data_IF_506181326428
#
_entry.id   IF_506181326428
#
_cell.length_a   1.000
_cell.length_b   1.000
_cell.length_c   1.000
_cell.angle_alpha   90.00
_cell.angle_beta   90.00
_cell.angle_gamma   90.00
#
_symmetry.space_group_name_H-M   'P 1'
#
loop_
_entity.id
_entity.type
_entity.pdbx_description
1 polymer ?
#
# COMPACT_ATOMS: atom_id res chain seq x y z
N UNK A 1 -5.61 -27.21 4.94
CA UNK A 1 -5.03 -26.43 3.80
C UNK A 1 -6.06 -24.82 4.22
N UNK A 2 -7.24 -24.87 4.84
CA UNK A 2 -7.64 -23.96 4.79
C UNK A 2 -6.81 -22.57 6.60
N UNK A 3 -6.34 -23.35 7.41
CA UNK A 3 -6.12 -22.38 8.47
C UNK A 3 -4.46 -21.74 7.91
N UNK A 4 -3.61 -22.84 6.84
CA UNK A 4 -2.26 -22.00 6.40
C UNK A 4 -2.72 -20.46 5.36
N UNK A 5 -4.25 -20.96 4.99
CA UNK A 5 -4.37 -19.66 4.01
C UNK A 5 -5.11 -18.16 5.09
N UNK A 6 -6.00 -18.61 6.18
CA UNK A 6 -6.18 -17.64 7.06
C UNK A 6 -5.31 -17.47 8.27
N UNK A 7 -4.30 -17.72 7.98
CA UNK A 7 -2.74 -17.21 8.83
C UNK A 7 -1.64 -16.25 8.07
N UNK A 8 -1.43 -16.69 7.11
CA UNK A 8 -1.27 -16.23 5.72
C UNK A 8 -1.91 -14.71 5.02
N UNK A 9 -3.11 -14.77 4.60
CA UNK A 9 -4.29 -13.20 5.07
C UNK A 9 -3.70 -12.81 5.85
N UNK A 10 -3.59 -12.77 7.49
CA UNK A 10 -3.56 -12.22 9.00
C UNK A 10 -2.07 -11.61 8.73
N UNK A 11 -1.27 -12.52 8.35
CA UNK A 11 0.26 -11.96 8.74
C UNK A 11 0.44 -10.77 7.43
N UNK A 12 0.05 -11.29 6.39
CA UNK A 12 -0.08 -9.97 5.56
C UNK A 12 -0.45 -9.00 5.30
N UNK A 13 -2.05 -8.68 5.94
CA UNK A 13 -2.66 -7.96 6.58
C UNK A 13 -1.68 -6.98 7.55
N UNK A 14 -1.34 -7.65 8.63
CA UNK A 14 -0.31 -7.12 9.52
C UNK A 14 0.67 -5.95 9.27
N UNK A 15 1.39 -6.87 8.30
CA UNK A 15 2.55 -6.59 7.58
C UNK A 15 1.94 -5.47 7.02
N UNK A 16 0.86 -5.32 5.72
CA UNK A 16 0.28 -4.02 5.51
C UNK A 16 0.28 -3.20 6.33
N UNK A 17 -0.45 -3.28 7.48
CA UNK A 17 -0.58 -2.23 8.45
C UNK A 17 0.24 -1.66 9.05
N UNK A 18 1.49 -2.57 9.48
CA UNK A 18 2.73 -1.92 9.79
C UNK A 18 3.52 -0.65 8.64
N UNK A 19 3.76 -1.76 7.83
CA UNK A 19 4.36 -0.19 6.81
C UNK A 19 3.35 0.62 6.62
N UNK A 20 2.24 0.81 6.62
CA UNK A 20 0.97 2.15 6.45
C UNK A 20 1.80 3.26 7.27
N UNK A 21 1.97 2.96 8.50
CA UNK A 21 2.69 3.73 9.19
C UNK A 21 3.79 5.01 8.88
N UNK A 22 5.01 4.29 8.12
CA UNK A 22 5.96 5.23 7.82
C UNK A 22 5.15 5.91 6.19
N UNK A 23 4.86 5.11 5.49
CA UNK A 23 4.01 5.98 3.98
C UNK A 23 2.98 7.27 4.96
N UNK A 24 2.19 6.93 4.97
CA UNK A 24 1.48 8.48 5.80
C UNK A 24 2.23 9.07 6.44
N UNK A 25 3.63 8.66 7.01
CA UNK A 25 4.44 9.63 7.63
C UNK A 25 5.06 10.32 6.36
N UNK A 26 5.22 9.48 5.42
CA UNK A 26 5.86 10.47 4.27
C UNK A 26 5.25 11.67 3.57
N UNK A 27 4.13 11.62 3.60
CA UNK A 27 2.67 12.66 3.45
C UNK A 27 2.54 13.58 4.68
N UNK A 28 2.67 13.27 5.94
CA UNK A 28 2.40 14.08 6.71
C UNK A 28 3.15 15.25 7.42
N UNK A 29 4.59 14.41 7.19
CA UNK A 29 5.81 15.45 7.53
C UNK A 29 6.12 16.39 6.67
N UNK A 30 6.14 16.41 5.39
CA UNK A 30 5.94 17.54 4.79
C UNK A 30 5.20 18.55 4.51
N UNK A 31 3.74 17.61 4.55
CA UNK A 31 2.50 19.24 5.07
C UNK A 31 3.06 19.67 6.26
N UNK A 32 3.22 19.17 7.53
CA UNK A 32 3.84 19.96 8.54
C UNK A 32 4.89 21.09 8.23
N UNK A 33 5.88 20.58 7.47
CA UNK A 33 7.44 20.89 7.05
C UNK A 33 6.76 22.38 6.36
N UNK A 34 5.40 22.85 5.64
CA UNK A 34 4.86 23.88 4.69
C UNK A 34 4.47 24.79 5.62
N UNK A 35 3.98 23.98 6.89
CA UNK A 35 3.21 25.37 7.62
C UNK A 35 1.75 24.42 7.89
N UNK A 36 1.28 23.26 7.61
CA UNK A 36 -0.24 23.17 8.24
C UNK A 36 0.25 22.72 9.02
N UNK A 37 -1.41 22.89 9.96
CA UNK A 37 -1.57 22.85 11.58
C UNK A 37 -1.73 21.16 11.63
N UNK A 38 -1.08 20.85 12.65
CA UNK A 38 -0.65 19.17 13.02
C UNK A 38 -1.96 18.39 12.91
N UNK A 39 -3.15 18.84 12.70
CA UNK A 39 -4.32 18.44 12.71
C UNK A 39 -4.62 18.13 10.92
N UNK A 40 -4.32 19.01 10.44
CA UNK A 40 -4.72 18.74 9.00
C UNK A 40 -3.42 18.28 8.14
N UNK A 41 -2.38 18.48 8.69
CA UNK A 41 -0.75 17.76 7.90
C UNK A 41 -1.21 15.69 8.57
N UNK A 42 -1.79 15.74 9.39
CA UNK A 42 -2.06 14.23 10.04
C UNK A 42 -3.45 13.76 9.25
N UNK A 43 -4.32 14.22 9.05
CA UNK A 43 -5.68 14.23 8.45
C UNK A 43 -5.11 13.95 6.94
N UNK A 44 -3.98 14.91 6.26
CA UNK A 44 -3.81 14.42 5.14
C UNK A 44 -2.44 12.78 5.16
N UNK A 45 -2.08 12.61 5.85
CA UNK A 45 -1.34 11.22 6.08
C UNK A 45 -2.75 10.09 6.21
N UNK A 46 -3.64 10.21 6.78
CA UNK A 46 -4.82 9.58 6.87
C UNK A 46 -5.36 9.15 6.11
N UNK A 47 -6.21 10.67 5.06
CA UNK A 47 -7.07 10.56 4.01
C UNK A 47 -5.94 9.72 2.63
N UNK A 48 -4.41 10.12 2.47
CA UNK A 48 -3.61 9.17 1.45
C UNK A 48 -4.25 7.33 2.09
N UNK A 49 -3.74 7.42 3.30
CA UNK A 49 -4.16 5.43 3.45
C UNK A 49 -5.87 5.02 3.18
N UNK A 50 -6.33 6.16 2.80
CA UNK A 50 -7.82 5.74 2.19
C UNK A 50 -7.81 4.78 1.05
N UNK A 51 -6.61 4.90 0.13
CA UNK A 51 -6.62 4.53 -1.37
C UNK A 51 -6.36 2.76 -1.22
N UNK A 52 -5.81 2.36 -0.27
CA UNK A 52 -5.55 0.52 -0.03
C UNK A 52 -6.66 0.09 -0.15
N UNK A 53 -7.88 0.17 1.02
CA UNK A 53 -9.11 -0.15 0.89
C UNK A 53 -9.79 0.10 0.01
N UNK A 54 -10.01 1.18 -0.84
CA UNK A 54 -10.36 1.37 -2.40
C UNK A 54 -9.81 -0.12 -3.22
N UNK A 55 -8.52 0.32 -3.27
CA UNK A 55 -7.80 -0.91 -4.34
C UNK A 55 -7.91 -2.41 -3.61
N UNK A 56 -8.02 -2.74 -2.38
CA UNK A 56 -8.67 -3.76 -2.00
C UNK A 56 -9.79 -4.28 -3.01
N UNK A 57 -11.11 -3.61 -2.67
CA UNK A 57 -12.57 -3.62 -3.19
C UNK A 57 -12.67 -3.92 -4.03
N UNK A 58 -11.78 -2.87 -5.28
CA UNK A 58 -11.60 -2.85 -6.79
C UNK A 58 -10.62 -4.26 -7.07
N UNK A 59 -9.65 -4.52 -6.73
CA UNK A 59 -9.19 -5.75 -6.85
C UNK A 59 -10.22 -7.19 -6.62
N UNK A 60 -10.47 -6.97 -5.46
CA UNK A 60 -12.04 -8.00 -5.55
C UNK A 60 -12.52 -8.29 -6.34
N UNK A 61 -13.20 -7.00 -6.75
CA UNK A 61 -14.09 -6.67 -7.69
C UNK A 61 -14.25 -7.73 -9.15
N UNK A 62 -12.39 -7.08 -9.32
CA UNK A 62 -11.97 -7.62 -10.93
C UNK A 62 -10.82 -8.57 -10.82
N UNK A 63 -11.27 -9.97 -9.32
CA UNK A 63 -10.46 -10.63 -9.43
C UNK A 63 -10.49 -11.91 -10.73
N UNK A 64 -11.51 -11.81 -11.46
CA UNK A 64 -11.20 -12.80 -11.92
C UNK A 64 -10.90 -12.38 -13.35
N UNK A 65 -10.10 -11.17 -13.71
CA UNK A 65 -9.28 -10.48 -14.88
C UNK A 65 -8.03 -10.23 -14.13
N UNK A 66 -7.83 -9.99 -12.84
CA UNK A 66 -6.50 -9.13 -11.92
C UNK A 66 -5.82 -10.88 -11.87
N UNK A 67 -6.41 -11.72 -11.40
CA UNK A 67 -5.50 -13.01 -11.49
C UNK A 67 -4.89 -13.61 -12.45
N UNK A 68 -5.28 -14.11 -13.77
CA UNK A 68 -4.94 -14.36 -15.59
C UNK A 68 -3.91 -13.24 -14.98
N UNK A 69 -4.01 -12.02 -15.02
CA UNK A 69 -2.33 -10.75 -15.47
C UNK A 69 -1.57 -10.49 -14.29
N UNK A 70 -1.46 -11.32 -13.10
CA UNK A 70 -0.93 -11.36 -11.64
C UNK A 70 0.43 -11.29 -12.06
N UNK A 71 1.01 -12.55 -12.54
CA UNK A 71 2.32 -12.87 -12.94
C UNK A 71 2.77 -11.64 -13.57
N UNK A 72 2.14 -10.74 -14.84
CA UNK A 72 2.75 -9.91 -15.60
C UNK A 72 2.85 -7.82 -14.77
N UNK A 73 1.95 -8.29 -13.75
CA UNK A 73 1.91 -6.95 -12.26
C UNK A 73 2.86 -7.80 -11.50
N UNK A 74 3.37 -8.85 -11.79
CA UNK A 74 4.56 -8.88 -10.13
C UNK A 74 5.51 -8.63 -10.62
N UNK A 75 5.74 -8.85 -12.35
CA UNK A 75 7.30 -9.01 -12.98
C UNK A 75 7.16 -7.32 -13.22
N UNK A 76 6.17 -6.97 -13.71
CA UNK A 76 6.68 -5.09 -14.06
C UNK A 76 6.87 -4.48 -12.76
N UNK A 77 6.73 -4.52 -11.44
CA UNK A 77 6.22 -4.04 -9.94
C UNK A 77 7.88 -4.58 -9.44
N UNK A 78 8.44 -5.91 -10.00
CA UNK A 78 9.47 -6.25 -9.58
C UNK A 78 11.05 -5.23 -10.55
N UNK A 79 10.47 -5.23 -11.38
CA UNK A 79 11.22 -4.33 -12.76
C UNK A 79 11.56 -2.88 -11.98
N UNK A 80 10.19 -2.20 -11.83
CA UNK A 80 10.09 -1.14 -11.28
C UNK A 80 11.21 -0.81 -9.87
N UNK A 81 10.80 -1.66 -9.15
CA UNK A 81 11.58 -1.85 -7.82
C UNK A 81 13.10 -2.11 -7.92
N UNK A 82 13.54 -3.01 -8.54
CA UNK A 82 14.99 -3.46 -8.70
C UNK A 82 15.63 -1.90 -9.70
N UNK A 83 14.52 -1.43 -10.75
CA UNK A 83 15.54 -0.06 -11.26
C UNK A 83 15.59 1.11 -10.46
N UNK A 84 14.46 1.40 -9.01
CA UNK A 84 14.74 1.95 -8.46
C UNK A 84 16.00 2.21 -7.79
N UNK A 85 15.99 0.83 -6.78
CA UNK A 85 17.23 0.65 -6.63
C UNK A 85 18.37 0.78 -6.85
N UNK A 86 18.47 0.78 -7.67
CA UNK A 86 20.20 1.23 -8.96
C UNK A 86 20.15 2.00 -9.41
N UNK A 87 18.64 3.48 -9.06
CA UNK A 87 18.69 4.37 -9.93
C UNK A 87 19.02 5.44 -8.86
N UNK A 88 18.33 5.76 -7.77
CA UNK A 88 18.80 5.66 -6.75
C UNK A 88 20.27 5.41 -6.08
#
# INVERSE_FOLDING_TARGET
MRLTKTAGALVLSLGIAIQNFPEGAVISMPLRAEGESKGRAFLGGVLYGVVEPIGVVLTILAALLVIPALPYFLSFAAGAMLYKALAE
#
